data_IF_918694442692
#
_entry.id   IF_918694442692
#
_cell.length_a   1.000
_cell.length_b   1.000
_cell.length_c   1.000
_cell.angle_alpha   90.00
_cell.angle_beta   90.00
_cell.angle_gamma   90.00
#
_symmetry.space_group_name_H-M   'P 1'
#
loop_
_entity.id
_entity.type
_entity.pdbx_description
1 polymer ?
#
# COMPACT_ATOMS: atom_id res chain seq x y z
N UNK A 1 67.44 -4.87 -15.18
CA UNK A 1 65.82 -3.64 -15.41
C UNK A 1 65.09 -4.84 -15.73
N UNK A 2 64.08 -5.43 -15.02
CA UNK A 2 63.48 -5.70 -13.58
C UNK A 2 62.15 -5.92 -14.49
N UNK A 3 61.44 -7.69 -14.51
CA UNK A 3 60.34 -7.84 -14.94
C UNK A 3 59.09 -7.24 -14.01
N UNK A 4 58.72 -6.61 -14.47
CA UNK A 4 57.32 -6.38 -14.10
C UNK A 4 56.13 -7.57 -13.90
N UNK A 5 56.04 -8.73 -12.86
CA UNK A 5 55.35 -9.36 -12.14
C UNK A 5 53.97 -8.57 -12.51
N UNK A 6 52.46 -8.76 -13.30
CA UNK A 6 51.13 -8.13 -12.99
C UNK A 6 50.62 -8.93 -11.93
N UNK A 7 50.37 -8.28 -10.36
CA UNK A 7 49.34 -8.97 -9.34
C UNK A 7 47.83 -8.82 -10.03
N UNK A 8 47.28 -9.78 -10.27
CA UNK A 8 46.13 -9.78 -10.77
C UNK A 8 45.59 -9.65 -9.27
N UNK A 9 44.67 -8.16 -9.10
CA UNK A 9 43.89 -7.91 -8.19
C UNK A 9 42.68 -8.90 -7.99
N UNK A 10 42.77 -9.92 -6.68
CA UNK A 10 41.59 -9.97 -6.49
C UNK A 10 39.79 -9.81 -6.82
N UNK A 11 39.10 -9.67 -7.22
CA UNK A 11 38.07 -9.25 -7.14
C UNK A 11 37.28 -9.65 -6.03
N UNK A 12 36.85 -9.01 -5.04
CA UNK A 12 36.08 -9.13 -3.28
C UNK A 12 34.83 -9.77 -3.60
N UNK A 13 34.89 -11.14 -3.22
CA UNK A 13 34.04 -11.97 -2.91
C UNK A 13 32.79 -10.99 -2.22
N UNK A 14 31.42 -11.03 -2.82
CA UNK A 14 30.66 -10.11 -2.22
C UNK A 14 30.18 -10.87 -1.18
N UNK A 15 30.30 -10.05 -0.07
CA UNK A 15 30.07 -10.72 1.21
C UNK A 15 28.13 -10.95 0.97
N UNK A 16 27.70 -11.76 1.28
CA UNK A 16 26.72 -12.68 1.29
C UNK A 16 25.50 -11.84 2.46
N UNK A 17 24.96 -11.67 1.20
CA UNK A 17 23.76 -10.47 2.00
C UNK A 17 22.78 -11.69 3.30
N UNK A 18 22.53 -10.62 4.44
CA UNK A 18 21.83 -11.73 5.38
C UNK A 18 20.59 -11.78 4.38
N UNK A 19 19.78 -13.35 5.09
CA UNK A 19 18.72 -13.68 4.73
C UNK A 19 17.44 -12.77 4.57
N UNK A 20 17.42 -11.96 5.24
CA UNK A 20 16.17 -10.90 5.58
C UNK A 20 16.52 -9.54 4.44
N UNK A 21 17.72 -9.23 4.53
CA UNK A 21 18.37 -8.33 3.09
C UNK A 21 18.04 -9.22 1.71
N UNK A 22 18.28 -9.97 1.16
CA UNK A 22 18.00 -11.03 0.37
C UNK A 22 16.81 -10.89 -0.11
N UNK A 23 16.12 -11.00 0.92
CA UNK A 23 14.57 -11.42 0.98
C UNK A 23 13.64 -9.89 0.30
N UNK A 24 14.28 -9.26 0.73
CA UNK A 24 13.44 -7.59 0.25
C UNK A 24 14.04 -7.21 -0.98
N UNK A 25 15.62 -7.73 -1.10
CA UNK A 25 16.05 -7.16 -2.83
C UNK A 25 15.86 -7.96 -3.25
N UNK A 26 14.72 -9.36 -3.60
CA UNK A 26 13.91 -10.19 -4.74
C UNK A 26 12.31 -9.20 -4.69
N UNK A 27 11.99 -8.91 -3.23
CA UNK A 27 10.56 -8.60 -3.22
C UNK A 27 10.57 -6.91 -4.01
N UNK A 28 11.82 -5.99 -3.90
CA UNK A 28 11.71 -5.08 -4.56
C UNK A 28 11.82 -5.40 -5.78
N UNK A 29 12.46 -5.83 -6.53
CA UNK A 29 12.74 -6.37 -7.96
C UNK A 29 11.36 -6.81 -8.74
N UNK A 30 10.48 -8.00 -7.70
CA UNK A 30 9.79 -8.09 -8.34
C UNK A 30 8.49 -7.10 -8.08
N UNK A 31 8.58 -6.14 -7.77
CA UNK A 31 7.35 -5.13 -7.11
C UNK A 31 7.69 -4.71 -8.60
N UNK A 32 9.12 -3.95 -9.06
CA UNK A 32 9.23 -3.46 -10.16
C UNK A 32 8.70 -3.98 -11.64
N UNK A 33 9.09 -5.69 -12.08
CA UNK A 33 8.71 -6.44 -12.81
C UNK A 33 7.01 -6.64 -13.10
N UNK A 34 6.49 -6.61 -11.91
CA UNK A 34 4.80 -7.18 -11.84
C UNK A 34 4.45 -5.36 -12.64
N UNK A 35 4.53 -4.15 -11.79
CA UNK A 35 4.45 -3.50 -11.76
C UNK A 35 4.50 -2.70 -13.42
N UNK A 36 5.51 -2.96 -13.67
CA UNK A 36 6.06 -2.83 -15.16
C UNK A 36 5.10 -3.85 -16.45
N UNK A 37 4.83 -4.88 -16.12
CA UNK A 37 4.28 -6.08 -17.09
C UNK A 37 3.09 -6.50 -16.73
N UNK A 38 2.30 -6.06 -15.59
CA UNK A 38 1.80 -6.98 -15.03
C UNK A 38 1.95 -8.59 -14.56
N UNK A 39 0.97 -8.93 -13.44
CA UNK A 39 1.38 -10.50 -12.67
C UNK A 39 1.57 -11.66 -13.94
N UNK A 40 0.64 -12.01 -15.34
CA UNK A 40 0.57 -12.91 -16.04
C UNK A 40 1.68 -13.04 -16.70
N UNK A 41 2.32 -11.37 -17.38
CA UNK A 41 3.51 -11.35 -17.99
C UNK A 41 4.80 -11.59 -17.80
N UNK A 42 4.94 -11.60 -16.14
CA UNK A 42 6.00 -11.25 -15.50
C UNK A 42 6.48 -12.88 -15.26
N UNK A 43 7.49 -12.99 -15.91
CA UNK A 43 8.82 -14.29 -15.19
C UNK A 43 9.35 -14.32 -14.94
N UNK A 44 9.57 -14.95 -13.28
CA UNK A 44 10.67 -15.25 -12.53
C UNK A 44 11.87 -15.14 -13.06
N UNK A 45 12.14 -14.85 -14.44
CA UNK A 45 13.48 -14.94 -15.03
C UNK A 45 14.08 -13.67 -14.84
N UNK A 46 13.10 -12.54 -15.45
CA UNK A 46 13.00 -11.12 -15.44
C UNK A 46 13.14 -10.65 -14.42
N UNK A 47 12.74 -11.71 -12.96
CA UNK A 47 12.69 -10.91 -11.54
C UNK A 47 14.26 -11.21 -10.92
N UNK A 48 14.49 -12.53 -11.39
CA UNK A 48 15.67 -13.37 -10.79
C UNK A 48 17.07 -12.17 -11.64
N UNK A 49 16.80 -11.30 -13.00
CA UNK A 49 17.72 -10.36 -13.65
C UNK A 49 17.76 -9.62 -12.98
N UNK A 50 16.37 -9.43 -13.08
CA UNK A 50 16.40 -7.39 -12.11
C UNK A 50 17.04 -7.37 -11.00
N UNK A 51 17.09 -8.42 -10.15
CA UNK A 51 17.76 -8.54 -8.54
C UNK A 51 18.88 -9.00 -8.87
N UNK A 52 19.41 -9.05 -10.14
CA UNK A 52 21.34 -9.76 -10.08
C UNK A 52 21.25 -10.76 -9.32
N UNK A 53 20.35 -11.55 -9.13
CA UNK A 53 20.88 -13.01 -9.13
C UNK A 53 19.97 -14.53 -9.73
N UNK A 54 21.08 -15.30 -9.58
CA UNK A 54 21.01 -16.62 -10.38
C UNK A 54 19.05 -17.02 -10.01
N UNK A 55 18.56 -17.61 -10.88
CA UNK A 55 17.41 -18.61 -10.86
C UNK A 55 17.09 -19.56 -9.50
N UNK A 56 18.13 -20.35 -9.47
CA UNK A 56 18.40 -21.47 -7.87
C UNK A 56 18.49 -20.16 -7.01
N UNK A 57 18.84 -18.99 -6.58
CA UNK A 57 18.48 -18.10 -5.30
C UNK A 57 17.47 -17.45 -5.19
N UNK A 58 16.77 -17.11 -6.39
CA UNK A 58 15.49 -16.43 -6.45
C UNK A 58 14.59 -18.30 -6.21
N UNK A 59 14.50 -19.55 -6.47
CA UNK A 59 13.23 -20.44 -5.79
C UNK A 59 14.15 -21.09 -4.89
N UNK A 60 15.10 -20.77 -3.98
CA UNK A 60 15.16 -20.98 -2.79
C UNK A 60 14.56 -20.24 -1.94
N UNK A 61 14.24 -18.93 -2.12
CA UNK A 61 13.73 -18.02 -1.07
C UNK A 61 11.97 -18.01 -1.39
N UNK A 62 11.46 -18.29 -2.80
CA UNK A 62 9.89 -18.17 -3.25
C UNK A 62 9.98 -19.24 -4.63
N UNK A 63 9.07 -20.30 -4.03
CA UNK A 63 8.90 -21.87 -4.98
C UNK A 63 8.53 -21.28 -5.93
N UNK A 64 7.55 -20.22 -6.10
CA UNK A 64 6.82 -19.95 -7.47
C UNK A 64 6.50 -18.58 -7.19
N UNK A 65 5.69 -17.66 -8.56
CA UNK A 65 5.51 -16.42 -9.27
C UNK A 65 4.17 -16.29 -7.78
N UNK A 66 3.19 -16.70 -7.72
CA UNK A 66 2.45 -16.94 -6.82
C UNK A 66 2.71 -16.34 -5.42
N UNK A 67 3.28 -17.72 -5.16
CA UNK A 67 4.32 -17.25 -3.78
C UNK A 67 4.83 -15.89 -3.60
N UNK A 68 5.81 -15.87 -4.04
CA UNK A 68 6.62 -14.23 -4.71
C UNK A 68 5.47 -13.20 -4.11
N UNK A 69 4.45 -13.06 -5.62
CA UNK A 69 3.34 -12.07 -5.40
C UNK A 69 2.45 -11.87 -4.40
N UNK A 70 1.95 -12.98 -3.38
CA UNK A 70 1.52 -13.11 -2.26
C UNK A 70 2.44 -12.75 -1.02
N UNK A 71 3.82 -13.14 -1.11
CA UNK A 71 4.60 -12.13 -0.13
C UNK A 71 4.90 -10.64 -0.07
N UNK A 72 5.16 -9.90 -1.43
CA UNK A 72 4.55 -9.20 -1.41
C UNK A 72 3.29 -8.11 -1.30
N UNK A 73 2.79 -8.93 -1.59
CA UNK A 73 0.97 -8.21 -0.93
C UNK A 73 1.13 -7.61 0.42
N UNK A 74 2.08 -9.00 0.96
CA UNK A 74 1.80 -8.97 2.48
C UNK A 74 2.71 -7.99 3.01
N UNK A 75 3.45 -7.62 2.53
CA UNK A 75 4.55 -6.77 2.76
C UNK A 75 3.67 -4.95 2.63
N UNK A 76 3.15 -4.69 1.98
CA UNK A 76 2.08 -3.89 1.36
C UNK A 76 0.78 -3.58 2.70
N UNK A 77 0.50 -4.45 2.34
CA UNK A 77 -1.00 -4.87 3.25
C UNK A 77 -0.35 -4.21 4.93
N UNK A 78 1.18 -4.83 5.09
CA UNK A 78 1.70 -4.08 6.34
C UNK A 78 1.84 -3.07 6.80
N UNK A 79 2.23 -2.64 5.44
CA UNK A 79 2.75 -0.99 5.20
C UNK A 79 1.82 -0.33 5.40
N UNK A 80 0.18 -0.67 4.69
CA UNK A 80 -0.94 0.37 5.06
C UNK A 80 -0.98 0.43 5.95
N UNK A 81 -1.96 -0.86 6.76
CA UNK A 81 -1.57 -0.55 8.34
C UNK A 81 -1.19 0.02 9.48
N UNK A 82 0.15 -0.12 9.39
CA UNK A 82 1.00 0.95 9.98
C UNK A 82 0.93 2.17 9.18
N UNK A 83 0.29 2.83 8.76
CA UNK A 83 0.50 3.91 7.97
C UNK A 83 -1.11 4.39 8.26
N UNK A 84 -1.81 3.38 8.81
CA UNK A 84 -3.20 4.18 8.94
C UNK A 84 -2.90 4.15 10.74
N UNK A 85 -2.19 3.07 11.49
CA UNK A 85 -2.18 3.30 12.90
C UNK A 85 -1.40 4.66 13.28
N UNK A 86 0.06 5.36 12.41
CA UNK A 86 0.87 6.19 12.68
C UNK A 86 -0.13 7.49 12.26
N UNK A 87 -0.87 7.12 11.29
CA UNK A 87 -2.15 8.38 11.14
C UNK A 87 -3.00 8.35 12.43
N UNK A 88 -3.54 8.00 13.37
CA UNK A 88 -4.67 7.66 14.34
C UNK A 88 -3.41 8.07 15.44
N UNK A 89 -2.55 7.71 15.18
CA UNK A 89 -1.83 8.01 16.64
C UNK A 89 -0.94 9.51 16.69
N UNK A 90 -1.26 10.36 15.67
CA UNK A 90 -0.01 11.06 15.72
C UNK A 90 -0.91 12.65 16.13
N UNK A 91 -2.35 12.51 16.74
CA UNK A 91 -2.85 13.47 17.50
C UNK A 91 -4.23 13.22 18.44
N UNK A 92 -4.72 13.72 19.59
CA UNK A 92 -5.80 12.73 20.00
C UNK A 92 -7.34 14.13 19.86
N UNK A 93 -6.91 14.75 18.45
CA UNK A 93 -8.28 15.35 17.75
C UNK A 93 -9.08 14.56 16.65
N UNK A 94 -10.00 14.12 17.38
CA UNK A 94 -10.80 13.05 15.81
C UNK A 94 -10.73 13.84 14.74
N UNK A 95 -10.75 15.29 14.27
CA UNK A 95 -10.79 15.68 12.98
C UNK A 95 -9.26 15.59 12.31
N UNK A 96 -8.57 16.24 13.51
CA UNK A 96 -7.31 15.70 12.57
C UNK A 96 -6.78 14.49 12.66
N UNK A 97 -7.04 13.38 13.44
CA UNK A 97 -7.22 12.12 12.88
C UNK A 97 -7.67 11.54 11.64
N UNK A 98 -8.74 12.01 11.22
CA UNK A 98 -9.58 11.85 10.06
C UNK A 98 -8.79 12.52 8.56
N UNK A 99 -8.17 13.78 9.03
CA UNK A 99 -7.35 14.09 8.01
C UNK A 99 -6.31 13.77 7.63
N UNK A 100 -5.28 12.94 8.73
CA UNK A 100 -4.19 12.17 8.62
C UNK A 100 -4.32 10.84 8.04
N UNK A 101 -5.44 10.30 8.53
CA UNK A 101 -5.72 8.78 8.01
C UNK A 101 -5.97 9.49 6.67
N UNK A 102 -6.74 9.84 6.25
CA UNK A 102 -7.12 10.55 4.69
C UNK A 102 -5.79 10.51 3.64
N UNK A 103 -4.91 11.32 4.64
CA UNK A 103 -3.66 12.01 3.51
C UNK A 103 -2.74 10.69 3.30
N UNK A 104 -2.26 10.03 4.81
CA UNK A 104 -2.18 8.71 4.64
C UNK A 104 -2.18 7.15 3.53
N UNK A 105 -3.87 7.54 3.35
CA UNK A 105 -4.03 6.43 2.02
C UNK A 105 -3.68 6.67 1.31
N UNK A 106 -4.17 8.61 0.50
CA UNK A 106 -3.99 9.08 -0.43
C UNK A 106 -2.01 8.73 -0.72
N UNK A 107 -1.68 9.08 0.35
CA UNK A 107 0.33 8.93 -0.06
C UNK A 107 0.30 7.06 -0.25
N UNK A 108 -0.06 6.28 0.00
CA UNK A 108 -0.28 5.07 -0.36
C UNK A 108 -0.57 4.37 -1.65
N UNK A 109 -1.84 5.17 -1.69
CA UNK A 109 -2.30 4.88 -3.36
C UNK A 109 -1.39 5.86 -4.55
N UNK A 110 -1.03 6.96 -4.21
CA UNK A 110 0.42 7.53 -4.82
C UNK A 110 1.57 7.08 -5.40
N UNK A 111 1.66 6.25 -4.33
CA UNK A 111 3.62 5.94 -4.11
C UNK A 111 3.55 5.43 -5.71
N UNK A 112 4.50 6.05 -5.67
CA UNK A 112 5.35 5.77 -7.79
C UNK A 112 5.82 4.12 -7.81
N UNK A 113 6.07 3.35 -6.27
CA UNK A 113 5.99 2.12 -6.38
C UNK A 113 5.12 1.28 -6.91
N UNK A 114 4.11 1.73 -7.40
CA UNK A 114 2.80 0.99 -7.56
C UNK A 114 2.16 -0.22 -6.47
N UNK A 115 2.42 0.12 -5.21
CA UNK A 115 1.64 -0.45 -4.54
C UNK A 115 0.57 -1.19 -4.40
N UNK A 116 -0.70 0.55 -4.46
CA UNK A 116 -1.59 0.38 -4.89
C UNK A 116 -2.32 -0.87 -5.64
N UNK A 117 -1.74 -0.47 -7.46
CA UNK A 117 -2.44 -1.49 -8.05
C UNK A 117 -1.87 -2.53 -7.49
N UNK A 118 -0.35 -2.58 -6.83
CA UNK A 118 -0.47 -4.76 -6.63
C UNK A 118 -2.10 -5.49 -5.65
N UNK A 119 -2.30 -4.02 -4.61
CA UNK A 119 -3.08 -4.14 -3.69
C UNK A 119 -4.97 -4.36 -4.07
N UNK A 120 -4.88 -3.19 -4.79
CA UNK A 120 -6.48 -2.96 -5.66
C UNK A 120 -6.67 -3.39 -6.51
N UNK A 121 -5.51 -3.07 -7.52
CA UNK A 121 -6.30 -2.78 -8.81
C UNK A 121 -5.53 -4.47 -10.20
N UNK A 122 -5.13 -4.97 -9.33
CA UNK A 122 -4.52 -6.30 -9.97
C UNK A 122 -5.20 -7.17 -10.18
N UNK A 123 -5.51 -8.29 -12.00
CA UNK A 123 -6.18 -8.74 -11.87
C UNK A 123 -6.61 -10.07 -11.37
N UNK A 124 -5.44 -10.49 -10.15
CA UNK A 124 -5.41 -11.19 -10.00
C UNK A 124 -6.57 -11.33 -8.32
N UNK A 125 -7.15 -10.11 -8.17
CA UNK A 125 -8.61 -9.69 -7.26
C UNK A 125 -9.62 -11.18 -7.10
N UNK A 126 -9.72 -12.01 -8.50
CA UNK A 126 -10.09 -13.15 -8.48
C UNK A 126 -9.65 -14.68 -7.92
N UNK A 127 -8.38 -14.70 -7.27
CA UNK A 127 -7.33 -15.18 -6.54
C UNK A 127 -7.76 -15.46 -5.43
N UNK A 128 -8.54 -16.57 -5.13
CA UNK A 128 -8.84 -16.85 -3.21
C UNK A 128 -7.74 -15.99 -2.19
N UNK A 129 -6.43 -16.77 -2.24
CA UNK A 129 -5.35 -16.02 -1.68
C UNK A 129 -5.05 -14.55 -1.67
N UNK A 130 -5.25 -13.43 -2.94
CA UNK A 130 -5.32 -12.46 -3.21
C UNK A 130 -6.14 -11.62 -2.27
N UNK A 131 -7.71 -12.08 -2.35
CA UNK A 131 -8.77 -11.88 -1.85
C UNK A 131 -8.56 -11.80 -0.17
N UNK A 132 -8.56 -13.11 0.16
CA UNK A 132 -8.36 -13.09 1.27
C UNK A 132 -7.49 -12.23 2.29
N UNK A 133 -6.05 -11.33 1.44
CA UNK A 133 -4.94 -10.81 2.22
C UNK A 133 -5.58 -9.66 2.19
N UNK A 134 -6.07 -8.67 1.33
CA UNK A 134 -6.67 -7.57 0.51
C UNK A 134 -8.35 -7.58 1.82
N UNK A 135 -8.86 -8.51 2.00
CA UNK A 135 -9.93 -8.56 3.22
C UNK A 135 -9.39 -8.22 4.39
N UNK A 136 -8.68 -9.19 4.89
CA UNK A 136 -7.95 -9.02 6.14
C UNK A 136 -7.14 -7.54 6.23
N UNK A 137 -6.45 -7.20 5.49
CA UNK A 137 -5.96 -6.20 5.61
C UNK A 137 -7.07 -4.89 6.07
N UNK A 138 -8.26 -4.98 5.34
CA UNK A 138 -9.33 -3.40 5.38
C UNK A 138 -9.88 -3.93 6.25
N UNK A 139 -9.91 -5.69 7.01
CA UNK A 139 -11.19 -5.50 8.27
C UNK A 139 -9.62 -4.74 9.10
N UNK A 140 -8.77 -5.26 9.41
CA UNK A 140 -7.13 -4.98 10.85
C UNK A 140 -7.20 -3.57 10.71
N UNK A 141 -7.57 -2.93 9.30
CA UNK A 141 -7.57 -0.72 9.07
C UNK A 141 -8.81 -0.31 10.20
N UNK A 142 -10.31 -1.10 9.39
CA UNK A 142 -11.52 -0.96 10.08
C UNK A 142 -11.45 -0.66 11.47
N UNK A 143 -10.49 -2.35 12.18
CA UNK A 143 -10.87 -2.49 13.97
C UNK A 143 -9.91 -1.37 14.33
N UNK A 144 -8.48 -1.09 13.69
CA UNK A 144 -7.88 -0.01 14.49
C UNK A 144 -9.11 1.81 14.52
N UNK A 145 -9.41 1.89 13.45
CA UNK A 145 -10.16 2.98 12.94
C UNK A 145 -11.49 2.85 14.38
N UNK A 146 -12.06 1.63 13.95
CA UNK A 146 -13.07 1.58 15.22
C UNK A 146 -12.59 1.80 16.93
N UNK A 147 -11.76 1.65 16.97
CA UNK A 147 -10.98 1.08 18.63
C UNK A 147 -10.95 2.59 19.08
N UNK A 148 -10.16 3.50 17.83
CA UNK A 148 -10.19 4.93 18.36
C UNK A 148 -11.77 5.51 18.37
N UNK A 149 -12.77 5.29 17.41
CA UNK A 149 -14.48 5.66 17.49
C UNK A 149 -15.01 5.60 18.77
N UNK A 150 -14.83 4.20 19.11
CA UNK A 150 -15.51 3.57 20.20
C UNK A 150 -14.88 4.09 21.56
N UNK A 151 -13.71 4.60 21.48
CA UNK A 151 -12.96 5.29 22.88
C UNK A 151 -13.44 6.42 23.30
N UNK A 152 -13.31 7.49 21.95
CA UNK A 152 -13.94 8.90 21.93
C UNK A 152 -15.32 8.92 21.73
N UNK A 153 -16.25 8.38 21.23
CA UNK A 153 -17.78 8.66 21.15
C UNK A 153 -18.84 7.75 22.16
N UNK A 154 -18.47 6.75 22.70
CA UNK A 154 -19.00 6.26 23.51
C UNK A 154 -19.73 5.11 22.76
N UNK A 155 -19.79 4.85 21.74
CA UNK A 155 -20.66 4.25 20.34
C UNK A 155 -20.53 2.79 20.79
N UNK A 156 -21.28 1.47 20.78
CA UNK A 156 -20.34 0.01 20.95
C UNK A 156 -19.74 -0.26 19.78
N UNK A 157 -18.89 -1.40 20.45
CA UNK A 157 -17.70 -1.75 19.25
C UNK A 157 -18.74 -2.18 18.08
N UNK A 158 -20.25 -2.55 17.85
CA UNK A 158 -20.43 -3.11 16.28
C UNK A 158 -20.64 -1.46 15.76
N UNK A 159 -21.52 -0.39 16.17
CA UNK A 159 -21.65 0.78 15.90
C UNK A 159 -20.42 1.60 15.33
N UNK A 160 -19.12 1.23 16.10
CA UNK A 160 -18.02 2.01 15.83
C UNK A 160 -17.13 0.98 14.53
N UNK A 161 -17.41 -0.48 14.54
CA UNK A 161 -17.19 -0.93 13.27
C UNK A 161 -17.47 -0.62 11.94
N UNK A 162 -19.13 -0.75 12.14
CA UNK A 162 -20.14 -0.42 11.02
C UNK A 162 -19.39 1.13 10.61
N UNK A 163 -18.93 1.86 11.26
CA UNK A 163 -18.72 3.33 10.89
C UNK A 163 -17.63 3.42 10.04
N UNK A 164 -16.65 2.61 11.00
CA UNK A 164 -14.84 1.97 10.23
C UNK A 164 -14.63 1.41 8.99
N UNK A 165 -15.72 0.64 8.80
CA UNK A 165 -15.78 -0.51 7.47
C UNK A 165 -16.42 0.66 6.33
N UNK A 166 -17.24 1.47 7.37
CA UNK A 166 -17.77 2.58 5.98
C UNK A 166 -16.63 3.72 5.40
N UNK A 167 -16.11 4.15 6.45
CA UNK A 167 -15.38 4.50 5.80
C UNK A 167 -13.36 4.60 5.18
N UNK A 168 -13.58 2.86 5.43
CA UNK A 168 -12.62 2.37 5.15
C UNK A 168 -12.70 2.01 3.21
N UNK A 169 -14.56 1.86 3.33
CA UNK A 169 -14.91 1.46 1.67
C UNK A 169 -15.08 2.60 0.91
N UNK A 170 -15.44 3.84 1.31
CA UNK A 170 -15.28 5.07 1.27
C UNK A 170 -13.72 5.54 0.77
N UNK A 171 -13.22 5.66 0.96
CA UNK A 171 -11.86 6.14 0.88
C UNK A 171 -11.22 5.03 -0.07
N UNK A 172 -11.53 3.92 -0.27
CA UNK A 172 -10.76 2.64 -0.99
C UNK A 172 -11.67 3.23 -2.76
N UNK A 173 -12.80 3.52 -2.72
CA UNK A 173 -13.74 3.40 -3.89
C UNK A 173 -13.23 5.00 -4.19
N UNK A 174 -13.35 5.98 -3.86
CA UNK A 174 -13.11 7.28 -3.93
C UNK A 174 -11.68 7.40 -4.66
N UNK A 175 -10.72 6.75 -3.69
CA UNK A 175 -9.28 6.68 -4.64
C UNK A 175 -8.89 6.05 -5.64
N UNK A 176 -9.65 5.29 -5.87
CA UNK A 176 -9.61 4.17 -7.23
C UNK A 176 -10.51 4.91 -8.47
N UNK A 177 -11.20 5.62 -7.83
CA UNK A 177 -12.13 6.82 -8.83
C UNK A 177 -11.15 7.65 -9.35
N UNK A 178 -10.40 8.21 -8.25
CA UNK A 178 -9.51 9.59 -8.72
C UNK A 178 -8.19 9.46 -9.27
N UNK A 179 -7.62 7.98 -9.08
CA UNK A 179 -6.71 7.63 -10.04
C UNK A 179 -7.21 6.96 -11.32
N UNK A 180 -8.31 6.46 -11.51
CA UNK A 180 -8.52 5.94 -12.91
C UNK A 180 -9.35 7.60 -13.85
N UNK A 181 -9.76 8.71 -13.12
CA UNK A 181 -10.19 9.48 -13.58
C UNK A 181 -9.63 10.67 -14.25
N UNK A 182 -9.51 10.89 -15.20
CA UNK A 182 -9.10 11.96 -16.13
C UNK A 182 -9.46 13.70 -15.43
N UNK A 183 -9.71 13.70 -14.14
CA UNK A 183 -10.64 14.80 -13.74
C UNK A 183 -9.72 15.86 -13.46
N UNK A 184 -8.35 16.11 -13.41
CA UNK A 184 -7.61 17.05 -13.04
C UNK A 184 -7.29 17.38 -11.63
N UNK A 185 -7.83 16.47 -10.97
CA UNK A 185 -8.20 17.03 -9.27
C UNK A 185 -6.90 17.05 -9.15
N UNK A 186 -6.16 17.29 -8.06
CA UNK A 186 -5.01 17.60 -7.33
C UNK A 186 -5.09 16.61 -6.06
N UNK A 187 -4.04 16.18 -5.74
CA UNK A 187 -4.47 15.16 -4.37
C UNK A 187 -5.00 15.98 -3.08
N UNK A 188 -4.19 16.87 -2.67
CA UNK A 188 -4.47 18.05 -1.73
C UNK A 188 -6.18 18.03 -1.60
N UNK A 189 -6.30 18.50 -2.84
CA UNK A 189 -8.03 19.13 -2.84
C UNK A 189 -9.18 17.53 -2.66
N UNK A 190 -8.86 16.28 -2.97
CA UNK A 190 -9.11 15.14 -2.96
C UNK A 190 -9.33 14.78 -1.73
N UNK A 191 -7.75 14.76 -1.06
CA UNK A 191 -7.82 14.48 0.02
C UNK A 191 -8.99 15.28 0.99
N UNK A 192 -8.85 16.37 0.81
CA UNK A 192 -9.75 17.92 1.34
C UNK A 192 -10.98 17.51 1.30
N UNK A 193 -11.57 17.39 0.06
CA UNK A 193 -12.87 16.34 0.20
C UNK A 193 -13.29 15.70 0.78
N UNK A 194 -12.77 14.41 0.80
CA UNK A 194 -13.42 13.39 1.35
C UNK A 194 -12.80 13.38 2.99
N UNK A 195 -12.06 13.89 3.70
CA UNK A 195 -12.23 14.27 4.82
C UNK A 195 -13.21 15.09 5.13
N UNK A 196 -13.93 16.24 4.71
CA UNK A 196 -15.32 17.05 4.65
C UNK A 196 -16.14 16.20 4.72
N UNK A 197 -16.25 15.54 3.79
CA UNK A 197 -17.44 14.37 3.27
C UNK A 197 -17.49 13.30 4.59
N UNK A 198 -16.00 13.22 5.05
CA UNK A 198 -16.21 11.95 6.28
C UNK A 198 -16.40 12.39 7.42
N UNK A 199 -15.58 13.63 8.03
CA UNK A 199 -16.15 14.03 9.05
C UNK A 199 -17.22 15.00 9.30
N UNK A 200 -17.98 16.00 8.38
CA UNK A 200 -19.47 16.60 8.14
C UNK A 200 -20.68 16.37 7.54
N UNK A 201 -20.16 14.71 6.53
CA UNK A 201 -21.48 14.26 5.53
C UNK A 201 -21.53 15.15 4.38
N UNK A 202 -22.15 15.57 3.96
CA UNK A 202 -22.96 16.35 2.65
C UNK A 202 -23.03 17.01 2.99
N UNK A 203 -23.84 17.56 4.39
CA UNK A 203 -24.20 18.68 4.89
C UNK A 203 -22.84 19.77 5.29
N UNK A 204 -21.93 19.23 4.99
CA UNK A 204 -20.33 20.11 5.25
C UNK A 204 -20.44 20.81 3.85
N UNK A 205 -20.93 21.00 3.06
CA UNK A 205 -20.71 21.72 2.11
C UNK A 205 -21.29 22.69 1.56
N UNK A 206 -20.94 23.65 0.91
CA UNK A 206 -21.90 25.40 1.00
C UNK A 206 -23.01 25.01 -0.21
N UNK A 207 -24.32 25.36 0.03
CA UNK A 207 -25.50 25.13 -0.39
C UNK A 207 -25.54 26.89 -1.51
N UNK A 208 -25.34 26.48 -2.71
CA UNK A 208 -25.32 27.37 -3.17
C UNK A 208 -26.76 28.04 -3.91
N UNK A 209 -27.03 29.20 -3.73
CA UNK A 209 -28.55 29.88 -3.87
C UNK A 209 -29.46 29.68 -2.77
N UNK A 210 -29.29 29.42 -1.56
CA UNK A 210 -30.09 30.34 -0.98
C UNK A 210 -29.96 31.77 -0.29
N UNK A 211 -30.24 32.94 -1.37
CA UNK A 211 -31.10 34.10 -1.18
C UNK A 211 -31.75 34.19 0.04
N UNK A 212 -30.86 34.74 0.85
CA UNK A 212 -31.30 35.14 2.50
C UNK A 212 -32.22 36.01 1.53
N UNK A 213 -34.04 35.98 2.07
CA UNK A 213 -35.37 36.61 1.92
C UNK A 213 -35.99 36.71 3.61
#
# INVERSE_FOLDING_TARGET
MTAIEQTEAARPRGTRLPRRARRNQLLGAAQEVFVAQGYHSAAMDDIAERAGVSKPVLYQHFPGKLELYLALLDQHCESLLQSVRTALASTTDNKLRVAATMDAYFAYVEDEGGAFRLVFESDLTNEPAVRERVDRVSLQCAEAISDVIAGDTGLSKDESMLLAVGLGGVSQVVARYWLSSRSGIPRDTAVQLLTSLAWRGIAGFPLHGIDQH
#
